data_IF_495884017646
#
_entry.id   IF_495884017646
#
_cell.length_a   1.000
_cell.length_b   1.000
_cell.length_c   1.000
_cell.angle_alpha   90.00
_cell.angle_beta   90.00
_cell.angle_gamma   90.00
#
_symmetry.space_group_name_H-M   'P 1'
#
loop_
_entity.id
_entity.type
_entity.pdbx_description
1 polymer ?
#
# COMPACT_ATOMS: atom_id res chain seq x y z
N UNK A 1 22.53 -2.50 -5.84
CA UNK A 1 22.01 -3.64 -5.42
C UNK A 1 20.94 -4.55 -6.18
N UNK A 2 21.49 -6.20 -6.36
CA UNK A 2 20.60 -6.73 -6.56
C UNK A 2 19.52 -7.15 -5.52
N UNK A 3 17.78 -6.50 -5.50
CA UNK A 3 16.68 -7.22 -4.53
C UNK A 3 16.80 -8.59 -4.98
N UNK A 4 17.30 -9.05 -3.58
CA UNK A 4 17.16 -10.46 -3.64
C UNK A 4 15.85 -11.20 -3.60
N UNK A 5 15.74 -12.39 -4.13
CA UNK A 5 14.59 -12.66 -4.26
C UNK A 5 13.52 -12.05 -5.41
N UNK A 6 13.73 -11.17 -6.03
CA UNK A 6 12.90 -10.67 -6.93
C UNK A 6 13.21 -11.12 -8.44
N UNK A 7 12.37 -11.78 -9.43
CA UNK A 7 12.82 -11.36 -10.93
C UNK A 7 12.74 -10.62 -11.51
N UNK A 8 14.02 -9.83 -11.92
CA UNK A 8 14.56 -8.45 -12.52
C UNK A 8 13.70 -8.45 -14.01
N UNK A 9 12.92 -7.42 -14.21
CA UNK A 9 12.02 -7.03 -15.84
C UNK A 9 12.86 -6.69 -16.77
N UNK A 10 13.48 -5.08 -16.18
CA UNK A 10 13.97 -4.24 -16.55
C UNK A 10 15.44 -3.28 -15.85
N UNK A 11 16.47 -4.24 -16.46
CA UNK A 11 17.33 -3.09 -15.09
C UNK A 11 18.61 -2.55 -15.83
N UNK A 12 19.39 -1.63 -15.05
CA UNK A 12 20.45 -1.17 -15.64
C UNK A 12 21.48 -1.33 -16.38
N UNK A 13 22.13 -1.57 -17.73
CA UNK A 13 23.67 -1.94 -18.02
C UNK A 13 22.72 -1.48 -20.03
N UNK A 14 24.26 -2.11 -20.78
CA UNK A 14 23.86 -2.60 -22.00
C UNK A 14 23.22 -4.15 -21.80
N UNK A 15 23.95 -5.12 -20.89
CA UNK A 15 23.65 -5.97 -20.60
C UNK A 15 23.29 -7.00 -19.56
N UNK A 16 22.12 -6.56 -18.53
CA UNK A 16 21.36 -7.11 -17.33
C UNK A 16 21.62 -8.36 -17.56
N UNK A 17 21.47 -9.15 -16.30
CA UNK A 17 21.57 -10.54 -16.08
C UNK A 17 19.92 -11.06 -16.54
N UNK A 18 19.72 -12.04 -16.91
CA UNK A 18 18.97 -12.66 -17.64
C UNK A 18 18.06 -13.16 -16.36
N UNK A 19 16.91 -13.02 -16.36
CA UNK A 19 15.85 -12.47 -17.52
C UNK A 19 15.40 -11.41 -17.63
N UNK A 20 16.35 -9.93 -17.02
CA UNK A 20 15.85 -8.66 -17.44
C UNK A 20 16.30 -8.31 -18.54
N UNK A 21 15.75 -7.42 -19.26
CA UNK A 21 16.05 -6.71 -20.12
C UNK A 21 16.50 -5.21 -19.81
N UNK A 22 17.67 -4.88 -20.94
CA UNK A 22 18.41 -3.59 -20.70
C UNK A 22 17.10 -2.20 -21.06
N UNK A 23 16.99 -1.22 -20.05
CA UNK A 23 16.44 -0.12 -20.95
C UNK A 23 16.56 0.60 -21.84
N UNK A 24 15.44 0.47 -23.11
CA UNK A 24 16.16 1.52 -24.16
C UNK A 24 15.07 2.30 -24.10
N UNK A 25 15.50 3.62 -24.61
CA UNK A 25 14.38 4.72 -25.15
C UNK A 25 13.71 4.46 -26.31
N UNK A 26 14.33 3.71 -27.18
CA UNK A 26 13.80 3.41 -28.96
C UNK A 26 12.82 2.17 -28.67
N UNK A 27 12.19 1.28 -27.02
CA UNK A 27 11.42 0.93 -26.66
C UNK A 27 10.12 1.69 -26.38
N UNK A 28 9.77 2.67 -26.40
CA UNK A 28 8.92 3.35 -25.59
C UNK A 28 8.10 4.39 -26.78
N UNK A 29 7.26 4.61 -26.95
CA UNK A 29 6.24 5.43 -27.58
C UNK A 29 5.00 6.13 -27.42
N UNK A 30 5.09 7.91 -27.22
CA UNK A 30 4.79 8.73 -26.78
C UNK A 30 3.14 8.22 -26.89
N UNK A 31 2.02 8.28 -25.99
CA UNK A 31 0.69 8.80 -26.48
C UNK A 31 0.28 9.67 -25.44
N UNK A 32 0.37 11.32 -25.40
CA UNK A 32 0.30 12.26 -24.65
C UNK A 32 -1.22 12.84 -25.43
N UNK A 33 -1.86 13.64 -24.47
CA UNK A 33 -3.16 14.32 -24.71
C UNK A 33 -3.03 14.86 -25.98
N UNK A 34 -2.14 15.57 -26.97
CA UNK A 34 -1.99 15.70 -28.48
C UNK A 34 -2.63 15.35 -29.06
N UNK A 35 -3.13 13.72 -28.48
CA UNK A 35 -3.57 12.81 -29.76
C UNK A 35 -5.11 13.50 -29.50
N UNK A 36 -5.93 14.36 -28.31
CA UNK A 36 -7.12 15.19 -28.40
C UNK A 36 -6.68 16.90 -28.60
N UNK A 37 -5.75 17.57 -29.10
CA UNK A 37 -5.24 19.09 -29.03
C UNK A 37 -4.73 19.59 -27.53
N UNK A 38 -4.51 18.55 -27.03
CA UNK A 38 -3.80 19.09 -25.91
C UNK A 38 -2.18 19.65 -25.72
N UNK A 39 -1.45 19.99 -24.82
CA UNK A 39 0.29 20.51 -24.94
C UNK A 39 0.76 19.62 -23.87
N UNK A 40 0.36 18.39 -23.40
CA UNK A 40 0.88 17.60 -22.87
C UNK A 40 1.90 16.81 -23.43
N UNK A 41 3.32 16.72 -22.88
CA UNK A 41 3.93 16.13 -24.18
C UNK A 41 5.05 14.98 -23.38
N UNK A 42 5.67 13.65 -23.78
CA UNK A 42 6.57 12.98 -22.69
C UNK A 42 7.29 12.59 -24.33
N UNK A 43 8.89 12.08 -23.41
CA UNK A 43 9.59 11.75 -23.64
C UNK A 43 10.53 10.57 -23.14
N UNK A 44 11.40 9.34 -23.30
CA UNK A 44 12.03 8.77 -23.04
C UNK A 44 13.42 8.97 -23.50
N UNK A 45 14.78 8.90 -22.01
CA UNK A 45 16.05 9.11 -22.83
C UNK A 45 17.05 8.07 -21.72
N UNK A 46 18.10 7.65 -22.06
CA UNK A 46 18.78 6.65 -21.34
C UNK A 46 19.68 7.34 -20.61
N UNK A 47 19.93 7.86 -19.72
CA UNK A 47 20.70 8.54 -18.89
C UNK A 47 22.46 7.42 -18.77
N UNK A 48 23.44 7.62 -18.73
CA UNK A 48 24.43 6.50 -18.58
C UNK A 48 25.68 7.07 -17.00
N UNK A 49 25.70 6.27 -16.39
CA UNK A 49 26.77 6.63 -15.43
C UNK A 49 28.33 6.11 -15.64
N UNK A 50 29.41 6.56 -15.49
CA UNK A 50 30.13 5.86 -15.36
C UNK A 50 30.48 4.97 -14.14
N UNK A 51 31.08 3.65 -15.08
CA UNK A 51 31.39 3.18 -15.90
C UNK A 51 30.23 3.30 -17.14
N UNK A 52 30.30 3.77 -18.52
CA UNK A 52 29.03 3.82 -19.35
C UNK A 52 28.35 2.44 -19.91
N UNK A 53 28.55 0.97 -18.91
CA UNK A 53 27.45 -0.38 -19.29
C UNK A 53 26.64 -0.01 -17.81
N UNK A 54 25.78 1.56 -17.79
CA UNK A 54 24.69 1.01 -17.11
C UNK A 54 23.97 2.60 -17.35
N UNK A 55 22.99 1.96 -18.08
CA UNK A 55 22.03 3.17 -18.33
C UNK A 55 21.01 3.16 -18.00
N UNK A 56 20.13 3.71 -17.17
CA UNK A 56 18.68 3.99 -16.95
C UNK A 56 17.65 5.03 -17.67
N UNK A 57 16.32 4.71 -17.10
CA UNK A 57 15.76 4.71 -18.32
C UNK A 57 14.92 6.27 -17.28
N UNK A 58 14.81 7.44 -18.30
CA UNK A 58 14.05 8.57 -17.90
C UNK A 58 13.28 8.84 -18.91
N UNK A 59 11.76 9.09 -17.97
CA UNK A 59 10.66 9.33 -18.46
C UNK A 59 10.62 11.07 -17.93
N UNK A 60 10.56 11.61 -19.15
CA UNK A 60 10.57 13.17 -18.42
C UNK A 60 9.65 13.89 -19.59
N UNK A 61 9.35 15.40 -19.04
CA UNK A 61 8.23 15.91 -20.52
C UNK A 61 7.13 16.73 -19.40
N UNK A 62 6.17 17.52 -20.20
CA UNK A 62 5.70 18.60 -19.46
C UNK A 62 4.15 18.13 -19.45
N UNK A 63 3.45 18.60 -18.52
CA UNK A 63 2.11 18.10 -18.47
C UNK A 63 1.53 19.46 -17.99
N UNK A 64 0.91 19.89 -19.01
CA UNK A 64 -0.30 21.14 -19.33
C UNK A 64 -1.71 20.75 -19.14
N UNK A 65 -2.51 21.57 -18.02
CA UNK A 65 -3.82 21.46 -17.78
C UNK A 65 -4.82 22.87 -18.13
N UNK A 66 -4.07 23.78 -18.58
CA UNK A 66 -4.77 24.55 -19.16
C UNK A 66 -5.71 24.36 -20.61
N UNK A 67 -5.07 23.86 -21.71
CA UNK A 67 -5.42 23.49 -22.67
C UNK A 67 -6.41 22.88 -23.10
N UNK A 68 -6.97 21.81 -22.27
CA UNK A 68 -7.92 20.58 -21.69
C UNK A 68 -8.86 21.03 -21.05
N UNK A 69 -8.73 22.39 -20.33
CA UNK A 69 -9.87 22.36 -19.08
C UNK A 69 -9.28 22.11 -17.97
N UNK A 70 -8.34 21.89 -17.10
CA UNK A 70 -7.86 21.08 -16.13
C UNK A 70 -7.14 19.41 -16.28
N UNK A 71 -7.86 18.86 -17.48
CA UNK A 71 -7.43 17.79 -17.89
C UNK A 71 -6.18 18.08 -18.84
N UNK A 72 -4.71 16.98 -18.80
CA UNK A 72 -3.96 16.54 -18.70
C UNK A 72 -3.33 15.37 -18.45
N UNK A 73 -2.93 14.79 -19.73
CA UNK A 73 -1.94 13.48 -19.67
C UNK A 73 -0.69 13.50 -20.66
N UNK A 74 0.38 12.77 -19.73
CA UNK A 74 2.00 12.67 -20.62
C UNK A 74 2.21 10.85 -20.51
N UNK A 75 2.24 10.16 -21.23
CA UNK A 75 2.47 8.97 -21.20
C UNK A 75 3.74 7.82 -22.40
N UNK A 76 4.15 7.29 -22.04
CA UNK A 76 5.48 6.57 -22.67
C UNK A 76 4.57 4.99 -22.38
N UNK A 77 4.02 4.44 -23.74
CA UNK A 77 3.79 2.97 -23.90
C UNK A 77 5.06 2.48 -24.18
N UNK A 78 5.21 0.78 -23.92
CA UNK A 78 6.49 0.31 -24.26
C UNK A 78 5.65 -0.39 -25.68
N UNK A 79 6.75 -0.84 -26.26
CA UNK A 79 6.84 -1.90 -27.46
C UNK A 79 6.94 -3.01 -27.15
N UNK A 80 8.12 -3.23 -25.74
CA UNK A 80 8.74 -4.45 -25.71
C UNK A 80 8.34 -5.09 -24.07
N UNK A 81 7.26 -6.11 -24.47
CA UNK A 81 6.69 -7.16 -23.17
C UNK A 81 7.98 -7.55 -22.15
N UNK A 82 7.22 -7.45 -21.05
CA UNK A 82 7.80 -8.79 -20.15
C UNK A 82 8.74 -9.84 -20.47
N UNK A 83 10.07 -9.92 -20.05
CA UNK A 83 11.04 -11.16 -20.48
C UNK A 83 9.93 -11.99 -19.69
N UNK A 84 9.35 -12.09 -18.55
CA UNK A 84 8.22 -13.29 -18.06
C UNK A 84 6.97 -13.00 -17.82
N UNK A 85 6.11 -14.43 -17.89
CA UNK A 85 4.92 -13.89 -17.84
C UNK A 85 4.47 -13.95 -16.39
N UNK A 86 3.72 -13.20 -16.01
CA UNK A 86 3.80 -12.64 -14.41
C UNK A 86 2.52 -13.23 -13.79
N UNK A 87 2.74 -14.70 -14.00
CA UNK A 87 1.44 -15.59 -13.31
C UNK A 87 1.29 -15.04 -12.21
N UNK A 88 0.07 -14.62 -11.70
CA UNK A 88 -0.41 -14.34 -9.75
C UNK A 88 -0.30 -15.69 -8.69
N UNK A 89 0.23 -16.92 -9.15
CA UNK A 89 1.01 -18.10 -8.64
C UNK A 89 2.04 -18.15 -8.05
N UNK A 90 3.04 -17.47 -9.12
CA UNK A 90 4.50 -17.17 -8.92
C UNK A 90 5.00 -15.79 -8.52
N UNK A 91 3.85 -14.71 -8.80
CA UNK A 91 4.30 -13.37 -8.55
C UNK A 91 3.51 -12.98 -7.84
N UNK A 92 3.90 -12.11 -6.62
CA UNK A 92 2.77 -11.00 -6.16
C UNK A 92 2.19 -9.95 -6.44
N UNK A 93 3.14 -9.61 -7.07
CA UNK A 93 2.93 -7.77 -7.68
C UNK A 93 4.73 -7.36 -8.28
N UNK A 94 4.89 -5.92 -8.16
CA UNK A 94 5.72 -5.11 -8.95
C UNK A 94 6.47 -4.10 -8.08
N UNK A 95 8.00 -4.07 -8.19
CA UNK A 95 8.93 -3.46 -7.48
C UNK A 95 9.68 -2.75 -8.82
N UNK A 96 9.29 -1.27 -8.18
CA UNK A 96 9.68 -0.12 -9.05
C UNK A 96 10.93 0.77 -7.94
N UNK A 97 12.10 1.04 -8.88
CA UNK A 97 13.35 1.36 -8.25
C UNK A 97 13.62 2.97 -8.88
N UNK A 98 13.30 4.32 -8.02
CA UNK A 98 13.10 5.55 -8.67
C UNK A 98 14.83 5.66 -8.33
N UNK A 99 15.52 6.52 -8.76
CA UNK A 99 16.44 7.20 -8.45
C UNK A 99 16.01 9.04 -7.95
N UNK A 100 16.41 9.51 -6.44
CA UNK A 100 16.48 10.47 -5.75
C UNK A 100 17.14 11.83 -6.44
N UNK A 101 18.23 11.98 -6.72
CA UNK A 101 18.66 12.91 -7.47
C UNK A 101 18.86 12.55 -9.00
N UNK A 102 17.96 13.72 -9.48
CA UNK A 102 18.15 13.37 -11.13
C UNK A 102 18.97 14.80 -11.92
N UNK A 103 19.57 13.62 -12.25
CA UNK A 103 20.68 14.60 -13.48
C UNK A 103 19.57 14.29 -14.69
N UNK A 104 19.00 15.35 -14.70
CA UNK A 104 18.00 15.91 -16.01
C UNK A 104 17.37 16.73 -15.50
N UNK A 105 17.32 17.63 -16.59
CA UNK A 105 17.20 19.02 -16.25
C UNK A 105 16.19 19.21 -17.64
N UNK A 106 14.69 19.52 -17.51
CA UNK A 106 13.53 19.08 -18.19
C UNK A 106 13.36 20.54 -18.79
N UNK A 107 13.06 21.14 -19.88
CA UNK A 107 12.70 22.96 -20.29
C UNK A 107 11.09 22.63 -19.73
N UNK A 108 11.18 24.27 -19.51
CA UNK A 108 9.78 24.87 -18.71
C UNK A 108 9.57 25.61 -19.81
N UNK A 109 8.19 25.91 -20.59
CA UNK A 109 7.39 26.94 -21.33
C UNK A 109 7.57 27.90 -20.21
N UNK A 110 7.75 29.16 -20.58
CA UNK A 110 8.03 30.45 -20.27
C UNK A 110 6.11 30.13 -19.28
N UNK A 111 6.07 30.32 -17.24
CA UNK A 111 4.98 30.36 -16.93
C UNK A 111 4.45 31.42 -16.61
N UNK A 112 3.17 31.50 -17.07
CA UNK A 112 2.25 32.63 -16.26
C UNK A 112 1.83 32.62 -14.89
N UNK A 113 2.90 32.27 -13.82
CA UNK A 113 2.20 31.90 -12.30
C UNK A 113 3.60 31.15 -11.58
N UNK A 114 2.67 30.85 -10.42
CA UNK A 114 3.99 29.84 -9.49
C UNK A 114 4.24 28.47 -10.45
N UNK A 115 2.92 27.67 -10.65
CA UNK A 115 3.44 26.54 -11.54
C UNK A 115 2.96 26.47 -12.46
N UNK A 116 4.22 26.09 -13.26
CA UNK A 116 4.01 25.62 -15.05
C UNK A 116 2.43 24.88 -15.57
N UNK A 117 2.38 25.33 -16.39
CA UNK A 117 0.83 24.19 -16.75
C UNK A 117 -0.31 24.21 -15.92
N UNK A 118 -0.48 25.08 -14.95
CA UNK A 118 -1.82 26.02 -14.50
C UNK A 118 -2.11 24.65 -13.61
N UNK A 119 -1.54 23.92 -13.22
CA UNK A 119 -1.91 22.94 -12.31
C UNK A 119 -1.90 23.44 -10.49
N UNK A 120 -2.63 22.77 -9.48
CA UNK A 120 -2.05 23.37 -8.38
C UNK A 120 -0.82 23.10 -7.50
N UNK A 121 -0.07 22.24 -8.11
CA UNK A 121 1.42 21.41 -7.32
C UNK A 121 2.55 21.28 -8.22
N UNK A 122 3.86 21.06 -8.44
CA UNK A 122 4.50 20.18 -9.35
C UNK A 122 4.02 18.83 -9.48
N UNK A 123 4.81 18.38 -10.49
CA UNK A 123 3.99 16.73 -10.88
C UNK A 123 5.24 15.91 -10.26
N UNK A 124 4.61 15.24 -9.01
CA UNK A 124 5.01 14.08 -8.25
C UNK A 124 4.27 12.83 -8.12
N UNK A 125 3.19 12.94 -8.73
CA UNK A 125 2.19 11.30 -8.65
C UNK A 125 2.61 11.22 -10.12
N UNK A 126 2.76 9.92 -10.30
CA UNK A 126 3.17 8.65 -11.91
C UNK A 126 2.03 7.47 -11.66
N UNK A 127 1.56 7.11 -12.90
CA UNK A 127 1.24 5.84 -12.67
C UNK A 127 1.52 5.06 -13.91
N UNK A 128 1.74 3.99 -13.51
CA UNK A 128 2.49 2.43 -13.72
C UNK A 128 0.90 2.11 -14.56
N UNK A 129 0.82 1.90 -16.15
CA UNK A 129 -0.73 0.87 -16.49
C UNK A 129 0.07 -0.45 -17.30
N UNK A 130 -0.93 -1.22 -16.94
CA UNK A 130 -0.99 -2.73 -17.57
C UNK A 130 -2.32 -2.85 -18.45
N UNK A 131 -2.46 -2.97 -19.76
CA UNK A 131 -3.03 -3.61 -20.60
C UNK A 131 -3.73 -4.99 -20.81
N UNK A 132 -4.29 -5.76 -20.38
CA UNK A 132 -4.58 -7.25 -20.18
C UNK A 132 -5.27 -7.79 -21.23
N UNK A 133 -6.05 -6.76 -22.52
CA UNK A 133 -6.60 -7.23 -23.95
C UNK A 133 -6.06 -6.52 -24.48
N UNK A 134 -6.20 -6.72 -25.83
CA UNK A 134 -5.57 -6.16 -26.81
C UNK A 134 -6.60 -5.01 -27.45
N UNK A 135 -6.07 -4.05 -27.87
CA UNK A 135 -6.99 -2.77 -28.00
C UNK A 135 -7.88 -3.29 -29.83
N UNK A 136 -8.88 -3.29 -30.01
CA UNK A 136 -8.82 -3.26 -31.17
C UNK A 136 -9.24 -2.44 -32.00
N UNK A 137 -8.60 -2.69 -33.00
CA UNK A 137 -8.30 -1.15 -34.27
C UNK A 137 -9.71 -1.28 -35.06
N UNK A 138 -10.33 0.44 -35.15
CA UNK A 138 -11.60 0.79 -35.77
C UNK A 138 -11.16 0.50 -37.43
N UNK A 139 -12.33 0.51 -38.50
CA UNK A 139 -11.96 0.12 -39.61
C UNK A 139 -11.13 1.88 -39.79
N UNK A 140 -11.59 3.04 -39.43
CA UNK A 140 -10.54 4.08 -39.15
C UNK A 140 -9.65 4.42 -38.97
N UNK A 141 -8.81 2.77 -38.49
CA UNK A 141 -7.86 3.18 -38.66
C UNK A 141 -7.14 3.55 -36.50
N UNK A 142 -8.24 3.93 -36.19
CA UNK A 142 -7.69 4.31 -34.67
C UNK A 142 -8.16 3.09 -33.59
N UNK A 143 -7.37 2.69 -32.25
CA UNK A 143 -7.27 1.97 -31.47
C UNK A 143 -8.46 2.25 -31.03
N UNK A 144 -9.25 1.14 -30.57
CA UNK A 144 -10.18 0.96 -29.12
C UNK A 144 -9.89 1.60 -27.60
N UNK A 145 -10.44 1.93 -26.67
CA UNK A 145 -10.33 2.14 -25.42
C UNK A 145 -10.06 0.81 -25.19
N UNK A 146 -9.44 0.01 -24.11
CA UNK A 146 -9.79 -1.32 -23.15
C UNK A 146 -9.56 -0.47 -21.79
N UNK A 147 -10.03 -1.50 -20.99
CA UNK A 147 -9.37 -1.49 -19.61
C UNK A 147 -8.30 -1.59 -19.45
N UNK A 148 -7.20 -0.39 -18.55
CA UNK A 148 -6.03 -0.26 -18.23
C UNK A 148 -6.25 -0.17 -16.77
N UNK A 149 -5.49 -1.18 -16.62
CA UNK A 149 -5.16 -1.57 -14.65
C UNK A 149 -4.12 -0.83 -14.42
N UNK A 150 -3.99 -0.06 -13.36
CA UNK A 150 -3.04 1.54 -13.35
C UNK A 150 -2.65 1.18 -11.92
N UNK A 151 -1.65 0.92 -11.55
CA UNK A 151 -1.08 1.08 -10.03
C UNK A 151 -0.38 3.30 -10.07
N UNK A 152 -0.89 3.81 -8.98
CA UNK A 152 -0.56 4.99 -8.89
C UNK A 152 0.51 5.65 -7.63
N UNK A 153 1.77 5.72 -7.95
CA UNK A 153 2.70 5.90 -7.02
C UNK A 153 3.13 7.38 -7.14
N UNK A 154 3.29 8.16 -5.99
CA UNK A 154 4.04 9.29 -5.32
C UNK A 154 5.14 9.64 -4.83
N UNK A 155 6.09 10.43 -5.75
CA UNK A 155 7.68 10.70 -5.20
C UNK A 155 7.35 11.39 -4.20
N UNK A 156 8.22 11.47 -3.04
CA UNK A 156 8.37 12.13 -2.09
C UNK A 156 9.47 13.27 -1.96
N UNK A 157 8.86 14.65 -1.18
CA UNK A 157 9.68 15.64 -1.93
C UNK A 157 10.01 16.29 0.17
N UNK A 158 11.06 17.06 0.01
CA UNK A 158 11.71 17.07 1.09
C UNK A 158 10.51 18.05 2.15
N UNK A 159 10.36 18.61 1.82
CA UNK A 159 9.22 19.26 2.64
C UNK A 159 7.62 18.47 2.93
N UNK A 160 8.03 17.83 2.33
CA UNK A 160 6.86 16.65 2.94
C UNK A 160 6.80 16.28 4.46
N UNK A 161 6.37 16.94 5.41
CA UNK A 161 6.30 15.99 6.66
C UNK A 161 5.06 14.81 7.06
N UNK A 162 6.26 13.89 6.91
CA UNK A 162 5.26 12.76 7.58
C UNK A 162 4.13 12.12 6.44
N UNK A 163 3.95 12.95 5.27
CA UNK A 163 3.07 12.06 4.21
C UNK A 163 3.47 11.31 3.36
N UNK A 164 4.10 9.75 3.67
CA UNK A 164 4.21 8.71 2.74
C UNK A 164 3.69 8.18 1.93
N UNK A 165 3.67 7.87 0.32
CA UNK A 165 3.03 7.42 -0.28
C UNK A 165 2.76 5.79 0.56
N UNK A 166 1.72 5.25 0.26
CA UNK A 166 1.71 3.83 1.51
C UNK A 166 2.93 2.61 0.35
N UNK A 167 3.16 2.55 -1.00
CA UNK A 167 3.48 1.90 -1.58
C UNK A 167 5.04 2.45 -1.72
N UNK A 168 5.52 2.95 -0.92
CA UNK A 168 6.81 3.34 -0.19
C UNK A 168 7.56 2.44 0.53
N UNK A 169 8.49 1.43 -0.05
CA UNK A 169 9.32 0.46 0.56
C UNK A 169 10.22 1.09 1.66
N UNK A 170 10.08 1.65 2.61
CA UNK A 170 11.02 2.86 3.82
C UNK A 170 12.27 1.92 4.50
N UNK A 171 12.29 0.70 4.10
CA UNK A 171 13.24 -0.52 4.67
C UNK A 171 14.61 -0.52 3.54
N UNK A 172 13.39 -0.58 2.21
CA UNK A 172 14.89 -0.55 0.88
C UNK A 172 15.10 0.89 0.12
N UNK A 173 14.65 1.90 0.73
CA UNK A 173 14.98 2.72 0.44
C UNK A 173 16.14 3.73 1.05
N UNK A 174 17.17 3.96 0.27
CA UNK A 174 18.15 4.57 0.71
C UNK A 174 18.45 5.97 -0.01
N UNK A 175 19.65 6.29 0.24
CA UNK A 175 19.87 8.28 -0.45
C UNK A 175 20.20 8.26 -1.53
N UNK A 176 20.14 7.12 -2.36
CA UNK A 176 20.18 7.13 -4.03
C UNK A 176 18.78 6.78 -4.47
N UNK A 177 17.82 5.94 -4.48
CA UNK A 177 16.95 5.40 -4.69
C UNK A 177 15.45 5.52 -3.77
N UNK A 178 14.56 5.82 -4.07
CA UNK A 178 13.17 5.35 -3.94
C UNK A 178 12.44 4.37 -4.01
N UNK A 179 12.21 2.99 -3.32
CA UNK A 179 11.63 1.42 -3.64
C UNK A 179 10.39 1.64 -3.55
N UNK A 180 9.54 1.23 -4.54
CA UNK A 180 7.91 1.22 -4.54
C UNK A 180 7.36 -0.37 -4.66
N UNK A 181 6.50 -0.85 -3.59
CA UNK A 181 6.33 -2.32 -3.79
C UNK A 181 4.73 -2.04 -3.72
N UNK A 182 4.51 -2.56 -5.50
CA UNK A 182 2.51 -3.20 -5.52
C UNK A 182 2.27 -3.96 -5.42
N UNK A 183 1.18 -4.61 -4.85
CA UNK A 183 0.76 -6.15 -5.30
C UNK A 183 -0.08 -5.95 -6.51
N UNK A 184 -1.01 -6.92 -6.92
CA UNK A 184 -1.91 -7.03 -7.81
C UNK A 184 -3.04 -6.42 -7.53
N UNK A 185 -3.51 -6.73 -6.37
CA UNK A 185 -4.79 -5.72 -5.54
C UNK A 185 -4.73 -4.36 -6.07
N UNK A 186 -3.45 -3.07 -6.11
CA UNK A 186 -3.33 -1.68 -6.23
C UNK A 186 -3.27 -1.88 -7.13
N UNK A 187 -3.12 -2.54 -8.73
CA UNK A 187 -3.87 -2.20 -9.92
C UNK A 187 -5.60 -1.75 -9.92
N UNK A 188 -5.61 -0.60 -10.15
CA UNK A 188 -7.38 -0.53 -10.31
C UNK A 188 -8.04 -0.37 -11.54
N UNK A 189 -8.81 -0.87 -12.12
CA UNK A 189 -9.54 -1.07 -13.26
C UNK A 189 -10.13 0.46 -13.70
N UNK A 190 -9.61 0.59 -14.66
CA UNK A 190 -9.70 2.34 -15.57
C UNK A 190 -10.35 2.10 -16.84
N UNK A 191 -11.48 3.05 -17.08
CA UNK A 191 -11.47 2.92 -18.55
C UNK A 191 -11.44 4.36 -19.06
N UNK A 192 -10.91 5.06 -19.74
CA UNK A 192 -10.96 6.56 -20.35
C UNK A 192 -10.64 7.12 -19.29
N UNK A 193 -9.76 6.88 -18.09
CA UNK A 193 -9.25 7.88 -16.84
C UNK A 193 -10.63 7.74 -15.69
N UNK A 194 -11.53 6.64 -15.75
CA UNK A 194 -12.80 6.42 -15.35
C UNK A 194 -12.35 5.37 -14.31
N UNK A 195 -12.82 5.24 -12.92
CA UNK A 195 -13.10 4.15 -12.37
C UNK A 195 -13.77 3.38 -12.79
N UNK A 196 -14.15 1.62 -13.07
CA UNK A 196 -14.65 0.86 -13.35
C UNK A 196 -14.81 -0.13 -12.40
N UNK A 197 -16.38 -0.81 -12.35
CA UNK A 197 -17.00 -1.66 -11.37
C UNK A 197 -16.05 -2.92 -11.72
N UNK A 198 -15.65 -2.96 -10.30
CA UNK A 198 -14.86 -5.04 -10.51
C UNK A 198 -15.07 -5.57 -11.39
N UNK A 199 -16.81 -5.69 -11.14
CA UNK A 199 -17.78 -7.37 -12.10
C UNK A 199 -17.59 -6.89 -13.17
N UNK A 200 -17.48 -5.54 -13.77
CA UNK A 200 -17.20 -4.94 -15.17
C UNK A 200 -16.14 -5.14 -15.77
N UNK A 201 -14.78 -4.76 -14.77
CA UNK A 201 -13.78 -4.65 -15.51
C UNK A 201 -13.38 -6.10 -16.14
N UNK A 202 -13.67 -7.10 -15.41
CA UNK A 202 -13.14 -8.53 -15.41
C UNK A 202 -11.95 -8.55 -14.66
N UNK A 203 -11.21 -9.92 -14.33
CA UNK A 203 -10.20 -10.59 -13.57
C UNK A 203 -9.21 -9.42 -14.29
N UNK A 204 -7.79 -9.11 -13.21
CA UNK A 204 -6.63 -8.42 -13.65
C UNK A 204 -5.59 -9.76 -14.13
N UNK A 205 -5.47 -9.65 -15.42
CA UNK A 205 -4.46 -11.49 -15.90
C UNK A 205 -2.78 -10.90 -15.85
N UNK A 206 -2.38 -10.14 -15.41
CA UNK A 206 -0.77 -9.84 -15.23
C UNK A 206 0.20 -10.52 -16.35
N UNK A 207 -0.03 -11.89 -16.42
CA UNK A 207 0.37 -12.81 -17.36
C UNK A 207 0.16 -12.37 -18.56
N UNK A 208 -0.95 -11.66 -18.84
CA UNK A 208 -0.98 -11.95 -20.59
C UNK A 208 -0.98 -9.93 -20.97
N UNK A 209 -0.06 -9.95 -20.14
CA UNK A 209 0.48 -8.36 -20.55
C UNK A 209 0.46 -8.52 -22.12
N UNK A 210 -0.34 -7.03 -22.59
CA UNK A 210 0.00 -7.12 -24.51
C UNK A 210 0.64 -5.52 -24.28
N UNK A 211 0.47 -4.65 -23.15
CA UNK A 211 0.97 -3.62 -23.28
C UNK A 211 1.27 -2.77 -22.16
N UNK A 212 2.42 -2.43 -21.87
CA UNK A 212 2.42 -1.27 -20.55
C UNK A 212 3.27 0.13 -20.61
N UNK A 213 2.92 0.88 -19.54
CA UNK A 213 3.06 2.32 -19.74
C UNK A 213 3.50 3.36 -18.56
N UNK A 214 4.40 4.06 -19.14
CA UNK A 214 4.65 5.17 -17.51
C UNK A 214 3.51 6.35 -17.84
N UNK A 215 2.81 7.19 -16.80
CA UNK A 215 2.03 8.35 -16.95
C UNK A 215 1.88 9.43 -16.09
N UNK A 216 2.43 10.58 -16.67
CA UNK A 216 2.04 11.30 -15.43
C UNK A 216 0.66 12.16 -15.62
N UNK A 217 -0.45 12.14 -15.21
CA UNK A 217 -2.01 12.69 -15.28
C UNK A 217 -2.01 13.71 -14.87
N UNK A 218 -3.15 14.71 -15.17
CA UNK A 218 -2.83 16.28 -13.97
C UNK A 218 -3.93 16.01 -13.04
N UNK A 219 -4.60 14.96 -12.78
CA UNK A 219 -5.47 14.61 -11.47
C UNK A 219 -6.39 15.84 -11.45
N UNK A 220 -7.40 16.32 -12.43
CA UNK A 220 -8.10 17.50 -12.61
C UNK A 220 -7.41 18.59 -12.34
N UNK A 221 -6.35 19.27 -12.67
CA UNK A 221 -5.14 20.40 -12.54
C UNK A 221 -4.86 19.81 -10.74
N UNK A 222 -4.79 18.77 -10.21
CA UNK A 222 -4.12 18.91 -9.30
C UNK A 222 -2.56 19.03 -9.24
N UNK A 223 -1.88 18.54 -10.47
CA UNK A 223 -1.02 18.71 -10.10
C UNK A 223 -0.23 19.18 -12.38
N UNK A 224 0.62 19.98 -12.34
CA UNK A 224 1.22 20.30 -13.85
C UNK A 224 2.44 20.20 -13.55
N UNK A 225 3.13 20.87 -14.87
CA UNK A 225 4.68 21.14 -15.26
C UNK A 225 5.33 20.07 -15.33
N UNK A 226 6.99 20.64 -15.78
CA UNK A 226 7.64 19.95 -15.81
C UNK A 226 7.65 18.61 -14.83
N UNK A 227 8.69 17.55 -15.99
CA UNK A 227 8.37 16.46 -14.32
C UNK A 227 9.42 15.28 -15.22
N UNK A 228 10.13 14.99 -14.27
CA UNK A 228 11.23 13.60 -14.27
C UNK A 228 11.16 12.71 -13.20
N UNK A 229 10.87 11.71 -14.03
CA UNK A 229 10.98 10.23 -13.58
C UNK A 229 12.26 9.28 -14.10
N UNK A 230 13.01 9.01 -13.32
CA UNK A 230 14.60 8.37 -13.41
C UNK A 230 14.63 7.09 -12.45
N UNK A 231 14.06 5.71 -13.57
CA UNK A 231 14.40 4.34 -13.72
C UNK A 231 15.26 3.78 -13.22
N UNK A 232 15.59 3.06 -12.22
CA UNK A 232 16.88 2.55 -11.93
C UNK A 232 16.47 0.93 -12.68
N UNK A 233 15.39 0.14 -12.07
CA UNK A 233 14.98 -0.72 -12.19
C UNK A 233 13.48 -1.20 -12.20
N UNK A 234 12.48 -1.88 -12.84
CA UNK A 234 11.70 -2.58 -12.59
C UNK A 234 11.70 -4.26 -12.27
N UNK A 235 11.39 -4.95 -11.24
CA UNK A 235 10.94 -6.45 -10.84
C UNK A 235 9.45 -6.90 -10.47
N UNK A 236 9.51 -7.92 -10.61
CA UNK A 236 8.46 -8.65 -10.35
C UNK A 236 8.75 -9.38 -8.67
N UNK A 237 7.93 -9.17 -8.03
CA UNK A 237 7.54 -9.80 -6.54
C UNK A 237 7.43 -10.78 -6.40
N UNK A 238 7.65 -12.05 -6.00
CA UNK A 238 7.56 -13.52 -5.58
C UNK A 238 6.01 -13.36 -4.71
N UNK A 239 5.37 -14.41 -5.55
CA UNK A 239 4.09 -15.29 -4.18
C UNK A 239 4.90 -16.42 -3.44
N UNK A 240 4.93 -16.13 -2.45
CA UNK A 240 5.30 -17.07 -1.22
C UNK A 240 4.71 -18.06 -1.78
N UNK A 241 5.56 -19.43 -1.85
CA UNK A 241 5.49 -20.93 -2.30
C UNK A 241 4.25 -21.13 -1.18
N UNK A 242 3.26 -21.80 -1.69
CA UNK A 242 2.91 -23.09 -0.82
C UNK A 242 4.10 -24.07 -0.18
N UNK A 243 4.42 -23.79 1.19
CA UNK A 243 5.54 -24.71 1.97
C UNK A 243 5.34 -26.02 1.34
N UNK A 244 6.27 -26.63 0.32
CA UNK A 244 6.99 -27.49 0.09
C UNK A 244 8.11 -27.65 1.55
N UNK A 245 7.93 -28.51 2.74
CA UNK A 245 8.53 -28.77 3.24
C UNK A 245 9.81 -29.44 2.92
N UNK A 246 11.02 -28.74 2.53
CA UNK A 246 12.48 -29.02 3.47
C UNK A 246 13.07 -28.16 3.30
N UNK A 247 13.57 -27.36 4.73
CA UNK A 247 13.98 -26.30 5.39
C UNK A 247 14.23 -24.92 4.61
N UNK A 248 13.76 -24.16 5.71
CA UNK A 248 14.44 -22.32 5.44
C UNK A 248 14.71 -21.87 6.78
N UNK A 249 15.86 -21.49 6.70
CA UNK A 249 15.97 -20.37 8.06
C UNK A 249 15.52 -18.92 7.74
N UNK A 250 14.88 -18.38 8.48
CA UNK A 250 14.28 -16.95 8.42
C UNK A 250 14.66 -15.98 8.74
N UNK A 251 14.31 -14.89 8.10
CA UNK A 251 14.72 -13.38 8.51
C UNK A 251 13.69 -12.47 7.89
N UNK A 252 12.46 -12.72 8.56
CA UNK A 252 11.78 -11.23 8.19
C UNK A 252 11.37 -10.52 9.25
N UNK A 253 11.56 -8.86 9.10
CA UNK A 253 10.92 -8.14 10.27
C UNK A 253 10.71 -7.18 9.93
N UNK A 254 9.15 -6.71 9.45
CA UNK A 254 8.68 -5.30 9.41
C UNK A 254 8.38 -4.78 10.49
N UNK A 255 8.65 -3.67 10.40
CA UNK A 255 8.04 -2.97 11.94
C UNK A 255 6.71 -1.92 11.92
N UNK A 256 5.64 -2.18 12.43
CA UNK A 256 4.68 -1.25 12.48
C UNK A 256 4.14 -0.32 13.05
N UNK A 257 5.11 0.80 13.87
CA UNK A 257 4.69 1.80 14.46
C UNK A 257 4.13 1.78 15.65
N UNK A 258 4.70 2.59 16.88
CA UNK A 258 4.10 2.71 17.77
C UNK A 258 3.67 3.97 18.37
N UNK A 259 3.10 4.69 18.77
CA UNK A 259 2.55 5.87 19.25
C UNK A 259 2.74 5.36 20.60
N UNK A 260 3.79 5.54 21.64
CA UNK A 260 3.78 6.42 23.03
C UNK A 260 5.43 6.42 23.31
N UNK A 261 5.85 7.63 23.74
CA UNK A 261 7.05 8.18 23.96
C UNK A 261 8.18 7.16 24.20
N UNK A 262 9.16 7.64 23.53
CA UNK A 262 10.28 7.75 24.08
C UNK A 262 10.91 7.39 25.08
N UNK A 263 11.99 6.73 24.91
CA UNK A 263 12.81 5.33 25.95
C UNK A 263 12.39 4.50 26.33
N UNK A 264 12.90 3.33 25.88
CA UNK A 264 12.66 2.43 26.35
C UNK A 264 13.22 1.61 24.99
N UNK A 265 14.13 1.08 24.70
CA UNK A 265 14.64 -0.67 23.91
C UNK A 265 14.42 -1.56 25.15
N UNK A 266 13.82 -2.12 24.72
CA UNK A 266 13.41 -3.83 24.72
C UNK A 266 11.77 -4.21 24.31
N UNK A 267 12.24 -5.61 23.64
CA UNK A 267 11.29 -6.14 22.42
C UNK A 267 10.34 -6.98 23.25
N UNK A 268 8.84 -7.12 22.08
CA UNK A 268 7.86 -8.02 21.76
C UNK A 268 6.80 -7.20 20.73
N UNK A 269 6.29 -7.75 19.93
CA UNK A 269 5.71 -7.33 19.21
C UNK A 269 5.22 -8.60 18.62
N UNK A 270 3.66 -8.76 18.59
CA UNK A 270 2.89 -9.69 18.47
C UNK A 270 2.14 -9.38 17.28
N UNK A 271 2.31 -10.29 16.06
CA UNK A 271 1.74 -9.63 15.13
C UNK A 271 0.37 -10.75 14.64
N UNK A 272 -0.45 -10.02 14.34
CA UNK A 272 -1.92 -10.75 14.05
C UNK A 272 -2.22 -10.66 13.00
N UNK A 273 -2.71 -11.77 12.14
CA UNK A 273 -2.99 -11.55 10.37
C UNK A 273 -3.83 -10.40 9.96
N UNK A 274 -3.12 -9.34 9.12
CA UNK A 274 -4.17 -8.31 9.16
C UNK A 274 -5.11 -8.31 7.64
N UNK A 275 -6.67 -8.73 7.91
CA UNK A 275 -7.47 -9.37 6.73
C UNK A 275 -6.88 -8.04 5.99
N UNK A 276 -7.74 -8.19 4.43
CA UNK A 276 -7.24 -6.50 3.91
C UNK A 276 -9.04 -5.56 4.10
N UNK A 277 -8.19 -4.89 4.84
CA UNK A 277 -9.32 -3.60 4.65
C UNK A 277 -9.06 -3.07 3.45
N UNK A 278 -10.42 -3.03 2.39
CA UNK A 278 -10.22 -2.60 2.07
C UNK A 278 -10.55 -0.89 2.15
N UNK A 279 -9.89 0.11 1.73
CA UNK A 279 -9.83 1.16 2.10
C UNK A 279 -10.25 2.28 0.69
N UNK A 280 -11.37 2.83 0.39
CA UNK A 280 -12.27 3.61 1.15
C UNK A 280 -13.64 4.15 0.37
N UNK A 281 -14.35 3.07 0.08
CA UNK A 281 -16.06 2.74 -0.39
C UNK A 281 -16.24 3.50 1.40
N UNK A 282 -15.74 3.68 2.25
CA UNK A 282 -15.88 4.24 3.47
C UNK A 282 -16.30 5.78 3.67
N UNK A 283 -15.50 6.68 2.76
CA UNK A 283 -15.56 7.88 2.55
C UNK A 283 -17.26 8.37 2.21
N UNK A 284 -17.58 7.90 1.38
CA UNK A 284 -19.22 8.32 0.81
C UNK A 284 -19.93 7.72 1.70
N UNK A 285 -19.81 6.74 2.40
CA UNK A 285 -20.76 5.97 3.84
C UNK A 285 -20.68 7.06 5.09
N UNK A 286 -19.55 7.28 4.80
CA UNK A 286 -19.18 8.59 6.40
C UNK A 286 -19.82 9.75 6.41
N UNK A 287 -19.35 10.23 4.52
CA UNK A 287 -20.21 11.46 4.38
C UNK A 287 -21.81 11.32 4.34
N UNK A 288 -22.59 10.33 3.78
CA UNK A 288 -23.46 10.05 4.06
C UNK A 288 -24.12 9.96 5.13
N UNK A 289 -23.63 8.70 6.37
CA UNK A 289 -23.87 8.49 7.83
C UNK A 289 -23.75 10.02 8.47
N UNK A 290 -22.82 11.20 8.10
CA UNK A 290 -22.64 12.28 8.65
C UNK A 290 -24.27 13.50 8.11
N UNK A 291 -24.35 13.33 6.70
CA UNK A 291 -25.39 14.01 6.24
C UNK A 291 -26.78 13.60 6.97
N UNK A 292 -27.09 12.02 6.98
CA UNK A 292 -27.78 11.59 7.56
C UNK A 292 -28.03 11.51 9.50
N UNK A 293 -26.80 11.85 9.90
CA UNK A 293 -27.26 12.00 11.35
C UNK A 293 -27.53 12.92 11.87
N UNK A 294 -26.99 14.52 10.81
CA UNK A 294 -26.82 15.56 10.98
C UNK A 294 -28.41 15.64 10.72
N UNK A 295 -29.16 15.55 10.22
CA UNK A 295 -30.82 15.58 9.32
C UNK A 295 -31.54 15.04 10.56
N UNK A 296 -31.36 13.86 11.29
CA UNK A 296 -31.88 13.28 12.18
C UNK A 296 -31.87 14.20 13.74
N UNK A 297 -30.44 14.51 13.94
CA UNK A 297 -30.23 15.85 15.09
C UNK A 297 -30.69 16.82 15.33
N UNK A 298 -30.85 17.63 13.81
CA UNK A 298 -31.58 18.78 13.65
C UNK A 298 -33.36 18.62 13.54
N UNK A 299 -33.42 17.77 12.81
CA UNK A 299 -35.17 17.34 13.07
C UNK A 299 -35.55 16.67 14.41
N UNK A 300 -34.48 16.05 15.42
CA UNK A 300 -34.83 15.83 16.51
C UNK A 300 -34.57 17.15 17.90
N UNK A 301 -33.68 18.29 17.24
CA UNK A 301 -33.62 19.61 18.14
C UNK A 301 -35.21 20.05 18.09
N UNK A 302 -35.35 20.52 16.66
CA UNK A 302 -36.49 21.10 15.92
C UNK A 302 -38.11 20.53 16.55
N UNK A 303 -38.05 19.24 16.55
CA UNK A 303 -39.14 18.20 17.37
C UNK A 303 -39.31 18.82 18.84
N UNK A 304 -37.84 18.63 19.67
CA UNK A 304 -37.51 18.99 21.07
C UNK A 304 -38.34 20.58 21.57
N UNK A 305 -37.71 20.94 20.84
CA UNK A 305 -38.21 22.63 20.48
C UNK A 305 -39.43 22.77 20.14
N UNK A 306 -39.85 22.71 19.26
CA UNK A 306 -41.19 23.59 19.05
C UNK A 306 -42.59 23.06 19.38
N UNK A 307 -43.29 24.05 20.08
CA UNK A 307 -44.42 23.80 21.08
C UNK A 307 -45.75 23.41 19.97
N UNK A 308 -46.09 22.41 21.11
CA UNK A 308 -47.81 21.48 20.41
C UNK A 308 -48.36 22.24 19.67
N UNK A 309 -49.08 23.36 20.26
CA UNK A 309 -49.94 24.12 18.96
C UNK A 309 -49.24 24.38 17.91
N UNK A 310 -48.32 24.35 17.44
CA UNK A 310 -47.61 24.67 15.93
C UNK A 310 -47.31 23.21 15.27
N UNK A 311 -47.04 22.19 16.43
CA UNK A 311 -47.24 20.94 15.37
C UNK A 311 -48.85 20.23 15.16
N UNK A 312 -49.85 20.80 16.28
CA UNK A 312 -51.19 20.37 15.50
C UNK A 312 -51.33 21.26 14.48
N UNK A 313 -51.35 22.38 14.29
CA UNK A 313 -51.54 23.03 12.93
C UNK A 313 -50.61 22.91 11.95
N UNK A 314 -50.01 22.04 11.92
CA UNK A 314 -49.05 21.61 10.73
C UNK A 314 -49.57 20.39 10.45
N UNK A 315 -50.89 19.70 11.36
CA UNK A 315 -51.56 18.13 10.91
C UNK A 315 -50.62 17.50 11.55
N UNK A 316 -49.80 17.47 12.11
CA UNK A 316 -49.36 16.79 12.91
C UNK A 316 -50.18 15.98 14.54
N UNK A 317 -51.20 15.32 14.45
CA UNK A 317 -52.04 14.92 15.41
C UNK A 317 -51.25 13.99 16.44
N UNK A 318 -50.16 12.90 16.31
CA UNK A 318 -49.38 12.17 17.22
C UNK A 318 -47.95 12.08 16.86
N UNK A 319 -47.61 12.09 18.09
CA UNK A 319 -45.69 12.66 18.12
C UNK A 319 -45.37 11.98 19.74
N UNK A 320 -44.75 11.54 19.34
CA UNK A 320 -43.96 10.59 21.36
C UNK A 320 -44.17 11.76 21.93
N UNK A 321 -43.83 11.15 23.37
CA UNK A 321 -43.96 12.08 24.82
C UNK A 321 -42.92 13.36 24.24
N UNK A 322 -42.91 14.10 24.57
CA UNK A 322 -41.75 15.15 24.88
C UNK A 322 -40.55 14.18 25.93
N UNK A 323 -40.86 13.89 26.82
CA UNK A 323 -40.04 13.32 28.26
C UNK A 323 -38.78 12.14 27.12
N UNK A 324 -39.15 11.64 26.22
CA UNK A 324 -38.26 11.15 25.16
C UNK A 324 -36.79 12.30 24.93
N UNK A 325 -37.15 13.46 24.24
CA UNK A 325 -36.28 14.16 24.78
C UNK A 325 -34.91 14.32 24.88
N UNK A 326 -35.21 14.01 26.58
CA UNK A 326 -34.10 13.70 27.72
C UNK A 326 -34.29 12.16 27.83
N UNK A 327 -34.47 11.78 28.22
CA UNK A 327 -34.19 9.73 28.13
C UNK A 327 -33.91 9.45 27.30
N UNK A 328 -33.28 9.63 25.82
CA UNK A 328 -32.77 8.88 24.73
C UNK A 328 -31.18 9.50 25.13
N UNK A 329 -30.88 10.99 25.52
CA UNK A 329 -29.84 11.22 25.80
C UNK A 329 -29.01 10.54 27.77
N UNK A 330 -29.90 10.33 28.03
CA UNK A 330 -29.51 9.71 29.41
C UNK A 330 -29.58 8.11 29.88
N UNK A 331 -30.35 7.99 28.95
CA UNK A 331 -29.98 5.96 28.55
C UNK A 331 -28.77 5.56 27.66
N UNK A 332 -28.40 6.91 26.99
CA UNK A 332 -27.00 6.71 26.03
C UNK A 332 -26.03 7.13 26.62
N UNK A 333 -26.04 7.88 27.80
CA UNK A 333 -25.02 8.07 29.01
C UNK A 333 -24.53 6.73 29.53
N UNK A 334 -25.62 6.18 30.28
CA UNK A 334 -25.53 4.81 30.89
C UNK A 334 -25.15 3.77 30.13
N UNK A 335 -25.75 3.74 28.81
CA UNK A 335 -25.38 2.54 27.59
C UNK A 335 -23.76 2.16 27.42
N UNK A 336 -23.30 3.84 27.44
CA UNK A 336 -21.52 4.38 26.99
C UNK A 336 -21.16 3.63 28.56
N UNK A 337 -21.68 3.96 29.41
CA UNK A 337 -20.69 3.56 31.11
C UNK A 337 -20.67 1.94 30.77
N UNK A 338 -22.02 1.44 30.68
CA UNK A 338 -21.80 -0.26 30.36
C UNK A 338 -21.46 -1.64 29.98
N UNK A 339 -21.14 -0.69 28.34
CA UNK A 339 -19.95 -0.94 27.40
C UNK A 339 -18.53 -0.94 28.25
N UNK A 340 -18.24 0.14 28.77
CA UNK A 340 -16.65 0.54 29.60
C UNK A 340 -17.00 -0.88 30.73
N UNK A 341 -17.77 -1.15 31.40
CA UNK A 341 -17.91 -2.14 32.43
C UNK A 341 -17.77 -3.10 31.81
N UNK A 342 -18.53 -3.75 30.95
CA UNK A 342 -18.65 -5.15 30.36
C UNK A 342 -16.65 -5.07 29.43
N UNK A 343 -16.68 -4.10 29.05
CA UNK A 343 -15.24 -3.98 28.40
C UNK A 343 -13.99 -4.89 29.62
N UNK A 344 -13.93 -3.51 30.54
CA UNK A 344 -13.10 -4.24 31.27
C UNK A 344 -13.11 -5.38 32.34
N UNK A 345 -14.39 -6.15 32.30
CA UNK A 345 -14.72 -7.44 32.55
C UNK A 345 -14.40 -8.29 31.75
N UNK A 346 -14.61 -8.17 30.59
CA UNK A 346 -13.77 -8.99 29.80
C UNK A 346 -12.37 -9.31 29.36
N UNK A 347 -11.95 -8.32 29.84
CA UNK A 347 -10.52 -8.03 29.27
C UNK A 347 -10.15 -8.36 30.75
N UNK A 348 -10.27 -8.50 32.00
CA UNK A 348 -10.20 -8.77 33.64
C UNK A 348 -10.35 -10.55 33.26
N UNK A 349 -10.91 -10.79 32.62
CA UNK A 349 -11.71 -12.41 32.29
C UNK A 349 -10.66 -12.95 31.25
N UNK A 350 -9.92 -11.91 30.38
CA UNK A 350 -9.19 -12.77 28.92
C UNK A 350 -8.22 -12.53 29.75
N UNK A 351 -7.34 -11.90 31.12
CA UNK A 351 -6.15 -11.88 31.18
C UNK A 351 -5.75 -12.57 32.16
N UNK A 352 -4.71 -13.38 31.45
CA UNK A 352 -4.23 -14.49 32.48
C UNK A 352 -3.39 -14.52 33.74
N UNK A 353 -3.59 -15.30 34.70
CA UNK A 353 -2.94 -14.89 36.15
C UNK A 353 -1.58 -14.63 36.08
N UNK A 354 -1.19 -13.30 37.16
CA UNK A 354 0.64 -13.17 37.13
C UNK A 354 1.39 -14.42 36.88
N UNK A 355 1.58 -15.27 37.27
CA UNK A 355 2.77 -16.39 37.26
C UNK A 355 2.21 -17.36 36.26
N UNK A 356 1.77 -16.78 35.56
CA UNK A 356 1.50 -17.86 34.13
C UNK A 356 2.43 -17.66 33.73
N UNK A 357 3.33 -18.15 32.96
CA UNK A 357 4.06 -18.39 31.81
C UNK A 357 4.10 -17.67 30.66
N UNK A 358 2.50 -17.35 30.43
CA UNK A 358 1.91 -16.67 28.99
C UNK A 358 2.37 -15.81 28.99
N UNK A 359 2.43 -14.97 30.38
CA UNK A 359 2.95 -13.50 30.56
C UNK A 359 4.16 -13.28 29.86
N UNK A 360 5.00 -13.87 29.75
CA UNK A 360 6.95 -14.00 29.32
C UNK A 360 6.69 -14.48 28.09
N UNK A 361 6.08 -15.71 27.69
CA UNK A 361 6.32 -16.36 26.57
C UNK A 361 5.04 -16.61 25.39
N UNK A 362 5.42 -16.31 24.56
CA UNK A 362 4.41 -16.90 23.84
C UNK A 362 4.09 -18.13 23.12
N UNK A 363 3.41 -18.22 22.59
CA UNK A 363 2.57 -20.08 22.44
C UNK A 363 3.61 -20.67 20.91
N UNK A 364 4.22 -19.51 20.33
CA UNK A 364 5.57 -20.20 18.87
C UNK A 364 6.50 -20.40 20.01
N UNK A 365 6.92 -20.10 21.21
CA UNK A 365 8.18 -20.60 21.57
C UNK A 365 8.53 -22.31 22.61
N UNK A 366 7.22 -22.53 22.87
CA UNK A 366 7.00 -24.04 23.33
C UNK A 366 7.79 -24.19 24.35
N UNK A 367 8.14 -23.74 25.27
CA UNK A 367 8.81 -23.53 26.20
C UNK A 367 8.21 -24.50 27.59
N UNK A 368 9.32 -25.78 27.60
CA UNK A 368 9.24 -26.88 28.41
C UNK A 368 9.43 -26.45 30.42
N UNK A 369 8.29 -26.76 30.81
CA UNK A 369 8.82 -26.45 32.52
C UNK A 369 9.16 -26.99 32.96
N UNK A 370 10.23 -27.40 33.15
CA UNK A 370 11.01 -28.16 34.37
C UNK A 370 10.81 -28.32 36.29
N UNK A 371 10.30 -28.53 35.98
CA UNK A 371 10.03 -29.07 37.62
C UNK A 371 11.25 -29.65 38.41
N UNK A 372 11.42 -29.60 39.83
CA UNK A 372 12.22 -30.51 40.42
C UNK A 372 11.67 -31.50 40.58
N UNK A 373 10.56 -31.63 40.82
CA UNK A 373 10.25 -32.94 41.52
C UNK A 373 9.73 -34.13 39.99
N UNK A 374 10.62 -33.41 39.07
CA UNK A 374 10.28 -34.56 37.82
C UNK A 374 11.77 -35.80 37.63
N UNK A 375 11.11 -37.19 37.94
CA UNK A 375 12.14 -38.07 38.37
C UNK A 375 12.78 -38.13 36.78
N UNK A 376 13.14 -37.98 35.84
CA UNK A 376 13.77 -38.00 34.73
C UNK A 376 14.28 -37.01 33.94
N UNK A 377 15.63 -37.25 34.03
CA UNK A 377 16.49 -35.95 33.91
C UNK A 377 16.13 -35.33 32.11
N UNK A 378 15.92 -34.29 32.31
CA UNK A 378 15.21 -33.23 30.99
C UNK A 378 16.23 -33.74 29.50
N UNK A 379 17.81 -34.14 29.71
CA UNK A 379 18.54 -34.35 28.69
C UNK A 379 18.69 -35.63 28.34
N UNK A 380 17.73 -36.44 29.21
CA UNK A 380 17.67 -37.92 29.12
C UNK A 380 15.85 -38.03 28.38
N UNK A 381 15.06 -37.46 28.41
CA UNK A 381 13.96 -37.18 27.79
C UNK A 381 14.19 -36.47 26.68
N UNK A 382 14.71 -37.42 25.52
CA UNK A 382 14.79 -36.84 24.02
C UNK A 382 13.58 -36.79 23.55
N UNK A 383 12.05 -37.50 23.41
CA UNK A 383 10.97 -36.96 23.41
C UNK A 383 10.12 -35.51 23.50
N UNK A 384 10.74 -35.43 24.63
CA UNK A 384 10.54 -33.44 25.38
C UNK A 384 11.29 -32.80 24.70
N UNK A 385 12.84 -33.16 24.45
CA UNK A 385 13.96 -32.19 23.71
C UNK A 385 13.40 -32.22 22.37
N UNK A 386 12.85 -33.06 21.83
CA UNK A 386 12.51 -32.84 19.98
C UNK A 386 11.59 -31.87 20.27
N UNK A 387 10.38 -31.29 21.10
CA UNK A 387 9.67 -30.52 20.80
C UNK A 387 10.01 -29.35 21.01
N UNK A 388 11.15 -28.93 21.69
CA UNK A 388 11.88 -27.99 22.01
C UNK A 388 12.38 -27.40 20.83
N UNK A 389 12.26 -26.20 20.36
CA UNK A 389 12.78 -25.68 18.70
C UNK A 389 13.92 -24.77 19.16
N UNK A 390 14.55 -24.33 20.38
CA UNK A 390 15.70 -23.52 20.59
C UNK A 390 16.65 -23.95 21.64
N UNK A 391 17.57 -23.52 21.81
CA UNK A 391 18.79 -23.77 22.62
C UNK A 391 18.33 -23.45 23.73
N UNK A 392 18.41 -24.23 25.46
CA UNK A 392 18.33 -24.29 26.16
C UNK A 392 18.73 -23.47 27.11
N UNK A 393 18.55 -22.22 27.02
CA UNK A 393 18.59 -21.38 28.57
C UNK A 393 17.65 -21.05 29.52
N UNK A 394 18.52 -21.00 30.64
CA UNK A 394 18.39 -21.19 32.06
C UNK A 394 17.86 -23.06 32.18
N UNK A 395 18.84 -23.63 32.74
CA UNK A 395 18.99 -24.97 33.52
C UNK A 395 18.66 -24.54 34.79
N UNK A 396 18.15 -24.81 36.40
CA UNK A 396 18.30 -24.96 37.07
C UNK A 396 20.00 -24.94 37.67
N UNK A 397 20.73 -24.10 38.57
CA UNK A 397 22.16 -24.33 39.30
C UNK A 397 21.95 -25.41 39.73
N UNK A 398 21.24 -26.14 40.07
CA UNK A 398 21.43 -27.51 40.67
C UNK A 398 21.13 -28.50 39.53
N UNK A 399 20.44 -28.22 38.60
CA UNK A 399 21.06 -29.56 37.26
C UNK A 399 22.04 -28.52 36.52
N UNK A 400 22.28 -28.14 36.66
CA UNK A 400 24.01 -27.70 35.93
C UNK A 400 25.12 -28.14 37.25
N UNK A 401 25.17 -28.36 38.22
CA UNK A 401 25.92 -28.72 39.09
C UNK A 401 25.76 -29.90 39.30
N UNK A 402 24.56 -30.76 38.96
CA UNK A 402 24.59 -32.05 38.76
C UNK A 402 24.78 -32.65 37.87
N UNK A 403 25.22 -32.15 35.96
CA UNK A 403 25.73 -32.56 35.15
C UNK A 403 26.76 -32.36 35.13
N UNK A 404 27.59 -31.06 35.78
CA UNK A 404 29.55 -31.41 35.70
C UNK A 404 29.77 -31.70 37.03
N UNK A 405 29.18 -32.26 38.07
CA UNK A 405 29.88 -32.96 39.42
C UNK A 405 29.38 -34.35 39.69
N UNK A 406 28.31 -35.03 38.93
CA UNK A 406 27.98 -36.41 39.03
C UNK A 406 27.80 -37.53 37.62
N UNK A 407 28.11 -37.06 36.54
CA UNK A 407 28.62 -37.52 34.84
C UNK A 407 30.80 -37.75 35.53
#
# INVERSE_FOLDING_TARGET
MSYAGTTPLFAPGPNPRAPALPWRSDDFVAVDDRVRGGTSHSHTAIIQYPPYSRGELVFSGFLDTLTLGGAGFASQASTTAFPVALNKNEFSGLRLVVRKQRDWHEPAPPADGDVPGGGKAPVRSFVFEIKTEVPKTRPDGRRESVVVWEWSFTVPHDDDEGVRDARLNAALTNDDFWVFDSTWADFKPMYRGRPVDADKAGEFLPHNTHEWSLMARSNFSAQSGPFVLQLHSLNALPSQPPLHTSHPLPSSTEATESWVDEKSNHSFRATLPRTPLARSTGEYYGFALFIFATVLWVGWIAWALTPDEMLQRLGVAWYPSREWAFLLPAWSLFAVLAVYAVFIGLNARSTPELDEIVNVANSAQRGVVVDMAVEKHLLEDRARLATSLHDIYDLPPTYVSRQVHLE
#
